data_IF_493183092600
#
_entry.id   IF_493183092600
#
_cell.length_a   1.000
_cell.length_b   1.000
_cell.length_c   1.000
_cell.angle_alpha   90.00
_cell.angle_beta   90.00
_cell.angle_gamma   90.00
#
_symmetry.space_group_name_H-M   'P 1'
#
loop_
_entity.id
_entity.type
_entity.pdbx_description
1 polymer ?
#
# COMPACT_ATOMS: atom_id res chain seq x y z
N UNK A 1 -3.29 62.77 -9.67
CA UNK A 1 -4.56 61.84 -9.03
C UNK A 1 -4.04 60.21 -10.31
N UNK A 2 -2.48 60.13 -9.42
CA UNK A 2 -1.78 58.72 -10.41
C UNK A 2 -2.22 57.93 -9.15
N UNK A 3 -2.41 56.35 -10.18
CA UNK A 3 -1.94 55.53 -10.66
C UNK A 3 -1.10 54.66 -9.75
N UNK A 4 -1.63 53.60 -10.14
CA UNK A 4 -1.36 52.29 -9.08
C UNK A 4 -1.42 51.55 -10.64
N UNK A 5 -0.73 50.64 -11.32
CA UNK A 5 -0.40 49.85 -12.19
C UNK A 5 -0.03 48.83 -11.36
N UNK A 6 -0.53 47.37 -11.05
CA UNK A 6 -0.01 46.41 -10.59
C UNK A 6 0.20 45.66 -11.75
N UNK A 7 1.95 45.65 -12.23
CA UNK A 7 2.12 45.20 -13.46
C UNK A 7 3.02 43.70 -12.17
N UNK A 8 2.28 42.43 -12.49
CA UNK A 8 2.63 41.43 -11.87
C UNK A 8 3.76 40.94 -12.79
N UNK A 9 4.96 41.31 -12.54
CA UNK A 9 6.11 40.45 -13.20
C UNK A 9 6.36 39.19 -12.17
N UNK A 10 6.09 37.94 -13.02
CA UNK A 10 6.20 36.66 -12.49
C UNK A 10 7.82 36.42 -13.33
N UNK A 11 8.33 36.44 -12.74
CA UNK A 11 10.09 35.94 -12.94
C UNK A 11 10.04 34.59 -12.94
N UNK A 12 9.59 33.96 -14.10
CA UNK A 12 9.61 32.57 -14.25
C UNK A 12 11.44 32.11 -13.98
N UNK A 13 11.44 31.93 -13.35
CA UNK A 13 13.10 31.65 -13.00
C UNK A 13 12.71 29.93 -14.46
N UNK A 14 13.24 29.89 -15.36
CA UNK A 14 13.27 28.87 -16.07
C UNK A 14 14.82 28.64 -15.81
N UNK A 15 15.07 27.39 -14.77
CA UNK A 15 15.84 26.54 -15.13
C UNK A 15 16.11 25.84 -16.38
N UNK A 16 16.36 26.50 -17.15
CA UNK A 16 17.33 25.62 -18.31
C UNK A 16 17.94 24.33 -17.51
N UNK A 17 17.99 23.09 -17.45
CA UNK A 17 18.69 21.96 -17.36
C UNK A 17 19.46 21.92 -18.99
N UNK A 18 20.13 21.86 -19.51
CA UNK A 18 20.98 22.04 -21.01
C UNK A 18 20.22 20.47 -21.27
N UNK A 19 20.19 20.11 -22.37
CA UNK A 19 20.55 18.92 -22.63
C UNK A 19 21.64 18.91 -22.72
N UNK A 20 22.22 18.37 -22.04
CA UNK A 20 23.89 17.33 -22.66
C UNK A 20 23.17 15.98 -23.10
N UNK A 21 23.98 16.55 -24.68
CA UNK A 21 24.33 15.43 -25.28
C UNK A 21 24.98 14.05 -24.83
N UNK A 22 24.36 12.84 -24.73
CA UNK A 22 24.88 11.86 -24.65
C UNK A 22 26.35 11.44 -25.81
N UNK A 23 27.19 11.75 -25.32
CA UNK A 23 28.79 11.51 -25.80
C UNK A 23 29.29 9.85 -25.17
N UNK A 24 28.95 9.03 -26.01
CA UNK A 24 29.29 7.40 -25.92
C UNK A 24 30.46 7.45 -25.35
N UNK A 25 31.04 7.51 -24.68
CA UNK A 25 31.70 6.62 -23.83
C UNK A 25 31.85 5.65 -22.53
N UNK A 26 32.37 4.46 -23.86
CA UNK A 26 32.50 2.99 -23.22
C UNK A 26 33.55 2.83 -21.87
N UNK A 27 33.02 3.12 -21.02
CA UNK A 27 33.78 3.27 -19.34
C UNK A 27 33.39 1.92 -19.02
N UNK A 28 34.09 0.72 -18.79
CA UNK A 28 33.64 -0.90 -18.49
C UNK A 28 32.90 -0.39 -17.02
N UNK A 29 32.03 -1.31 -16.66
CA UNK A 29 31.22 -0.89 -15.55
C UNK A 29 31.24 -1.95 -14.71
N UNK A 30 32.09 -2.02 -13.82
CA UNK A 30 32.42 -3.47 -12.89
C UNK A 30 31.12 -3.02 -11.79
N UNK A 31 31.03 -4.54 -11.25
CA UNK A 31 29.66 -4.91 -10.18
C UNK A 31 29.75 -4.08 -8.70
N UNK A 32 29.83 -2.63 -8.93
CA UNK A 32 29.33 -2.13 -7.64
C UNK A 32 28.61 -1.27 -7.33
N UNK A 33 26.77 -1.55 -7.73
CA UNK A 33 25.97 -0.59 -7.28
C UNK A 33 25.76 -0.64 -5.44
N UNK A 34 25.71 0.27 -4.92
CA UNK A 34 25.66 0.45 -3.90
C UNK A 34 24.44 -0.52 -2.99
N UNK A 35 24.31 -1.13 -1.83
CA UNK A 35 23.29 -2.15 -1.78
C UNK A 35 22.70 -0.95 -0.77
N UNK A 36 21.12 -1.40 -1.06
CA UNK A 36 20.29 -0.53 -0.92
C UNK A 36 19.75 -0.43 0.63
N UNK A 37 19.91 -1.97 1.25
CA UNK A 37 19.78 -2.43 2.72
C UNK A 37 19.79 -3.87 2.39
N UNK A 38 20.21 -4.43 3.79
CA UNK A 38 20.32 -5.52 3.89
C UNK A 38 19.36 -6.32 4.45
N UNK A 39 18.27 -5.71 4.68
CA UNK A 39 17.07 -6.68 5.12
C UNK A 39 16.59 -7.02 6.61
N UNK A 40 15.93 -7.33 7.01
CA UNK A 40 16.00 -7.99 8.49
C UNK A 40 15.56 -9.58 8.62
N UNK A 41 15.95 -9.97 10.17
CA UNK A 41 15.47 -11.66 10.07
C UNK A 41 14.49 -10.96 11.29
N UNK A 42 13.92 -11.74 11.64
CA UNK A 42 12.86 -13.25 12.79
C UNK A 42 13.30 -12.72 13.82
N UNK A 43 13.56 -11.93 15.04
CA UNK A 43 13.98 -12.20 16.08
C UNK A 43 13.35 -13.21 17.21
N UNK A 44 11.81 -12.90 16.95
CA UNK A 44 11.01 -13.52 17.83
C UNK A 44 9.70 -13.42 17.09
N UNK A 45 8.57 -14.53 16.74
CA UNK A 45 6.97 -14.18 16.66
C UNK A 45 6.32 -15.05 17.72
N UNK A 46 5.43 -14.68 17.38
CA UNK A 46 4.33 -15.00 18.45
C UNK A 46 2.97 -15.38 17.60
N UNK A 47 2.11 -16.59 17.78
CA UNK A 47 0.57 -16.72 16.77
C UNK A 47 -0.43 -16.40 18.52
N UNK A 48 -0.94 -15.71 18.34
CA UNK A 48 -2.32 -15.79 19.07
C UNK A 48 -3.09 -16.17 18.45
N UNK A 49 -4.47 -16.96 19.17
CA UNK A 49 -5.18 -17.33 18.17
C UNK A 49 -6.10 -17.43 19.41
N UNK A 50 -7.46 -16.73 18.76
CA UNK A 50 -8.88 -16.47 19.86
C UNK A 50 -9.73 -17.62 19.20
N UNK A 51 -10.06 -18.80 20.46
CA UNK A 51 -10.93 -19.96 20.01
C UNK A 51 -12.14 -19.21 20.69
N UNK A 52 -13.10 -18.21 19.68
CA UNK A 52 -14.61 -18.78 20.35
C UNK A 52 -15.46 -19.96 19.53
N UNK A 53 -15.67 -20.75 20.04
CA UNK A 53 -16.87 -21.59 20.06
C UNK A 53 -17.20 -22.00 21.38
N UNK A 54 -18.95 -20.74 21.36
CA UNK A 54 -19.61 -20.40 22.58
C UNK A 54 -20.90 -20.38 21.65
N UNK A 55 -22.13 -21.13 21.22
CA UNK A 55 -23.24 -20.57 20.97
C UNK A 55 -23.52 -20.73 22.34
N UNK A 56 -24.24 -19.45 22.27
CA UNK A 56 -25.07 -19.15 23.77
C UNK A 56 -25.56 -17.54 23.49
N UNK A 57 -26.80 -17.61 23.28
CA UNK A 57 -27.58 -15.83 23.42
C UNK A 57 -27.34 -14.93 24.35
N UNK A 58 -26.37 -13.77 23.99
CA UNK A 58 -26.14 -12.71 25.03
C UNK A 58 -24.42 -13.11 25.18
N UNK A 59 -23.66 -11.97 24.72
CA UNK A 59 -22.64 -11.52 24.84
C UNK A 59 -21.54 -12.74 23.60
N UNK A 60 -21.64 -11.83 22.58
CA UNK A 60 -20.60 -12.41 21.26
C UNK A 60 -19.65 -11.41 21.46
N UNK A 61 -18.39 -12.29 21.26
CA UNK A 61 -17.17 -12.02 21.59
C UNK A 61 -16.87 -10.89 19.77
N UNK A 62 -17.01 -9.68 19.85
CA UNK A 62 -16.38 -8.94 18.24
C UNK A 62 -15.18 -9.35 18.32
N UNK A 63 -15.47 -9.82 16.65
CA UNK A 63 -14.52 -9.88 15.59
C UNK A 63 -13.05 -9.78 15.90
N UNK A 64 -12.49 -10.51 16.87
CA UNK A 64 -10.59 -10.66 16.91
C UNK A 64 -10.56 -11.84 16.56
N UNK A 65 -10.28 -11.93 14.83
CA UNK A 65 -9.71 -12.91 14.60
C UNK A 65 -7.93 -13.33 14.93
N UNK A 66 -7.31 -14.26 15.16
CA UNK A 66 -6.24 -14.55 15.67
C UNK A 66 -5.00 -13.54 14.66
N UNK A 67 -4.11 -13.52 15.64
CA UNK A 67 -2.79 -12.23 15.07
C UNK A 67 -1.47 -13.37 15.04
N UNK A 68 -0.69 -12.82 14.23
CA UNK A 68 1.09 -13.08 14.86
C UNK A 68 1.57 -11.47 15.07
N UNK A 69 2.42 -11.48 16.09
CA UNK A 69 3.22 -10.73 16.21
C UNK A 69 4.70 -10.83 16.28
N UNK A 70 5.79 -10.47 15.28
CA UNK A 70 7.32 -10.37 15.18
C UNK A 70 7.43 -9.25 15.34
N UNK A 71 9.23 -9.73 16.20
CA UNK A 71 10.24 -8.87 16.03
C UNK A 71 11.30 -8.88 14.99
N UNK A 72 11.37 -8.30 14.35
CA UNK A 72 12.47 -8.25 13.09
C UNK A 72 13.19 -7.06 14.06
N UNK A 73 14.56 -8.22 13.62
CA UNK A 73 15.95 -7.09 14.00
C UNK A 73 16.61 -6.97 12.47
N UNK A 74 17.68 -6.02 12.21
CA UNK A 74 18.09 -5.31 11.21
C UNK A 74 19.55 -6.44 11.17
N UNK A 75 19.74 -6.74 10.04
CA UNK A 75 20.94 -7.81 9.54
C UNK A 75 22.02 -6.70 9.27
N UNK A 76 22.29 -5.93 8.65
CA UNK A 76 23.18 -5.16 8.85
C UNK A 76 23.03 -4.04 7.84
N UNK A 77 23.62 -2.66 8.40
CA UNK A 77 23.19 -0.93 8.27
C UNK A 77 23.91 -0.95 6.62
N UNK A 78 23.34 0.03 6.20
CA UNK A 78 23.04 0.42 4.65
C UNK A 78 23.39 2.11 4.53
N UNK A 79 24.11 2.79 4.13
CA UNK A 79 23.99 4.23 4.13
C UNK A 79 23.35 5.03 3.56
N UNK A 80 23.02 3.89 2.22
CA UNK A 80 22.31 4.58 1.25
C UNK A 80 20.88 4.64 1.54
N UNK A 81 20.30 5.77 1.27
CA UNK A 81 19.07 6.25 1.86
C UNK A 81 18.67 6.92 2.82
N UNK A 82 20.05 7.05 3.63
CA UNK A 82 19.83 7.53 5.26
C UNK A 82 20.03 5.58 6.18
N UNK A 83 20.02 6.15 7.50
CA UNK A 83 19.95 5.38 8.76
C UNK A 83 19.13 3.98 8.27
N UNK A 84 19.41 2.69 8.71
CA UNK A 84 18.47 1.75 8.51
C UNK A 84 17.69 1.86 10.22
N UNK A 85 16.11 1.42 10.47
CA UNK A 85 15.72 1.42 11.86
C UNK A 85 16.31 -0.09 12.13
N UNK A 86 16.93 0.04 13.41
CA UNK A 86 17.16 -1.10 13.98
C UNK A 86 16.40 -2.89 14.18
N UNK A 87 15.11 -1.88 14.55
CA UNK A 87 14.36 -2.78 15.36
C UNK A 87 12.91 -2.49 14.87
N UNK A 88 12.28 -3.44 14.07
CA UNK A 88 10.78 -3.27 13.36
C UNK A 88 10.06 -4.54 14.37
N UNK A 89 8.34 -3.79 14.65
CA UNK A 89 7.71 -4.69 15.32
C UNK A 89 6.62 -4.95 14.27
N UNK A 90 6.42 -6.33 14.00
CA UNK A 90 5.52 -6.73 12.37
C UNK A 90 4.51 -7.03 13.54
N UNK A 91 2.94 -6.81 13.36
CA UNK A 91 1.99 -7.32 13.79
C UNK A 91 0.99 -7.80 12.31
N UNK A 92 0.63 -8.95 12.25
CA UNK A 92 -0.44 -9.57 11.26
C UNK A 92 -1.60 -9.97 11.50
N UNK A 93 -2.57 -9.17 11.41
CA UNK A 93 -4.55 -9.42 11.89
C UNK A 93 -5.32 -10.33 11.14
N UNK A 94 -5.91 -10.57 11.37
CA UNK A 94 -7.54 -10.49 10.51
C UNK A 94 -8.47 -9.92 11.19
N UNK A 95 -8.63 -8.13 10.90
CA UNK A 95 -9.78 -7.57 11.62
C UNK A 95 -11.29 -7.73 11.26
N UNK A 96 -11.62 -8.41 9.76
CA UNK A 96 -12.60 -9.29 9.96
C UNK A 96 -12.45 -10.78 9.14
N UNK A 97 -13.65 -11.51 8.64
CA UNK A 97 -13.36 -12.92 8.16
C UNK A 97 -13.16 -12.24 6.57
N UNK A 98 -12.77 -11.30 5.74
CA UNK A 98 -12.49 -10.73 4.45
C UNK A 98 -11.28 -10.08 4.27
N UNK A 99 -10.78 -9.08 5.38
CA UNK A 99 -9.39 -8.54 5.48
C UNK A 99 -8.29 -8.71 6.14
N UNK A 100 -7.16 -9.03 6.06
CA UNK A 100 -5.92 -8.78 6.54
C UNK A 100 -4.99 -7.80 6.48
N UNK A 101 -4.71 -7.24 7.65
CA UNK A 101 -3.51 -6.21 7.43
C UNK A 101 -2.19 -7.05 8.64
N UNK A 102 -1.26 -6.03 7.71
CA UNK A 102 0.51 -6.56 7.73
C UNK A 102 0.53 -4.70 8.28
N UNK A 103 1.25 -4.50 9.50
CA UNK A 103 1.35 -3.69 10.43
C UNK A 103 2.85 -3.77 10.12
N UNK A 104 3.66 -2.84 9.59
CA UNK A 104 5.36 -3.08 10.13
C UNK A 104 5.48 -1.28 10.51
N UNK A 105 6.08 -1.56 11.82
CA UNK A 105 6.81 0.18 12.73
C UNK A 105 8.14 -0.48 13.14
N UNK A 106 8.84 0.55 13.55
CA UNK A 106 9.83 1.29 14.56
C UNK A 106 9.21 0.51 16.04
N UNK A 107 10.32 -0.20 16.63
CA UNK A 107 9.60 -1.02 17.99
C UNK A 107 10.47 0.03 18.89
N UNK A 108 10.80 0.97 18.73
CA UNK A 108 11.44 2.03 19.71
C UNK A 108 10.77 3.10 19.16
N UNK A 109 10.50 3.77 18.58
CA UNK A 109 9.99 4.60 18.31
C UNK A 109 8.54 4.96 17.43
N UNK A 110 7.77 5.65 17.63
CA UNK A 110 6.38 6.01 17.08
C UNK A 110 6.88 7.16 16.19
N UNK A 111 6.03 6.29 14.62
CA UNK A 111 6.24 7.16 13.69
C UNK A 111 4.98 7.79 12.93
N UNK A 112 5.25 8.78 11.90
CA UNK A 112 3.98 9.16 11.05
C UNK A 112 3.07 7.68 10.76
N UNK A 113 1.91 7.50 11.68
CA UNK A 113 0.57 7.22 10.88
C UNK A 113 -0.31 8.62 10.52
N UNK A 114 -1.59 7.73 9.23
CA UNK A 114 -2.69 8.94 9.40
C UNK A 114 -3.44 8.63 10.34
N UNK A 115 -4.02 10.14 10.98
CA UNK A 115 -4.67 9.92 12.40
C UNK A 115 -6.14 9.63 12.11
N UNK A 116 -6.51 8.43 13.39
CA UNK A 116 -8.09 8.41 13.11
C UNK A 116 -8.91 9.38 13.22
N UNK A 117 -8.50 10.29 13.39
CA UNK A 117 -9.35 11.67 13.50
C UNK A 117 -9.97 12.09 11.84
N UNK A 118 -8.86 11.75 10.64
CA UNK A 118 -8.64 11.81 9.32
C UNK A 118 -9.52 10.52 9.10
N UNK A 119 -8.98 9.67 9.18
CA UNK A 119 -9.61 8.31 8.57
C UNK A 119 -9.89 7.35 9.86
N UNK A 120 -11.16 7.42 10.44
CA UNK A 120 -11.34 6.32 11.42
C UNK A 120 -11.39 5.01 10.81
N UNK A 121 -10.82 4.47 11.37
CA UNK A 121 -10.17 2.93 11.64
C UNK A 121 -11.10 1.92 12.74
N UNK A 122 -11.74 1.25 12.56
CA UNK A 122 -12.32 0.16 13.65
C UNK A 122 -10.66 -0.35 14.89
N UNK A 123 -10.88 0.59 15.71
CA UNK A 123 -9.54 0.11 16.45
C UNK A 123 -9.51 -1.13 16.65
N UNK A 124 -8.71 -2.33 16.36
CA UNK A 124 -8.42 -3.86 17.00
C UNK A 124 -7.60 -2.81 18.28
N UNK A 125 -8.14 -2.93 19.04
CA UNK A 125 -7.74 -2.91 20.80
C UNK A 125 -6.57 -3.64 20.84
N UNK A 126 -5.72 -3.29 20.97
CA UNK A 126 -5.01 -4.50 22.05
C UNK A 126 -5.95 -5.49 22.56
N UNK A 127 -6.07 -6.50 22.25
CA UNK A 127 -6.67 -7.69 23.51
C UNK A 127 -6.81 -7.45 24.81
N UNK A 128 -8.03 -6.79 25.15
CA UNK A 128 -8.33 -6.55 26.69
C UNK A 128 -7.93 -8.09 26.65
N UNK A 129 -7.31 -8.24 27.98
CA UNK A 129 -6.64 -9.39 28.81
C UNK A 129 -7.71 -10.50 28.68
N UNK A 130 -8.21 -10.73 27.63
CA UNK A 130 -9.35 -11.77 27.50
C UNK A 130 -8.63 -13.54 27.99
N UNK A 131 -9.23 -14.04 29.63
CA UNK A 131 -9.12 -15.42 29.68
C UNK A 131 -9.05 -16.59 28.90
N UNK A 132 -9.20 -15.93 27.49
CA UNK A 132 -9.71 -17.11 26.56
C UNK A 132 -8.97 -16.84 25.18
N UNK A 133 -7.88 -15.76 25.37
CA UNK A 133 -6.50 -16.75 24.38
C UNK A 133 -5.77 -17.68 24.44
N UNK A 134 -5.27 -18.44 23.34
CA UNK A 134 -4.29 -19.39 23.92
C UNK A 134 -2.88 -18.40 23.22
N UNK A 135 -2.66 -18.25 24.04
CA UNK A 135 -0.75 -17.37 23.92
C UNK A 135 0.37 -19.04 23.14
N UNK A 136 0.58 -19.06 22.06
CA UNK A 136 1.39 -20.15 21.59
C UNK A 136 3.01 -19.55 21.38
N UNK A 137 3.75 -19.56 22.06
CA UNK A 137 4.57 -18.78 22.67
C UNK A 137 5.82 -20.32 21.81
N UNK A 138 6.30 -19.44 20.78
CA UNK A 138 7.32 -20.67 20.11
C UNK A 138 8.46 -21.15 21.08
N UNK A 139 8.45 -21.66 21.67
CA UNK A 139 9.95 -22.24 22.01
C UNK A 139 11.47 -21.80 21.36
N UNK A 140 12.56 -21.88 21.67
CA UNK A 140 13.20 -21.40 20.42
C UNK A 140 13.97 -23.12 19.70
N UNK A 141 13.25 -23.62 20.25
CA UNK A 141 13.52 -25.25 19.54
C UNK A 141 12.78 -26.04 18.38
N UNK A 142 11.76 -25.10 18.40
CA UNK A 142 10.98 -25.22 17.26
C UNK A 142 11.50 -24.50 15.69
N UNK A 143 12.08 -25.28 14.97
CA UNK A 143 12.20 -25.20 13.53
C UNK A 143 11.33 -25.24 12.65
N UNK A 144 10.26 -24.93 13.21
CA UNK A 144 9.28 -24.68 11.61
C UNK A 144 9.75 -23.11 11.20
N UNK A 145 10.42 -23.30 10.27
CA UNK A 145 10.81 -22.27 9.36
C UNK A 145 9.43 -21.39 8.84
N UNK A 146 8.31 -21.77 8.82
CA UNK A 146 7.13 -21.45 8.37
C UNK A 146 6.59 -20.62 10.10
N UNK A 147 5.72 -19.46 10.28
CA UNK A 147 4.28 -19.09 11.19
C UNK A 147 3.75 -19.00 10.16
N UNK A 148 2.47 -19.56 10.46
CA UNK A 148 1.24 -19.39 9.76
C UNK A 148 -0.30 -18.89 10.54
N UNK A 149 -1.25 -18.19 10.02
CA UNK A 149 -2.15 -17.32 10.73
C UNK A 149 -3.57 -17.78 9.59
N UNK A 150 -4.26 -18.32 10.21
CA UNK A 150 -5.42 -18.74 9.35
C UNK A 150 -7.01 -18.76 10.57
N UNK A 151 -8.15 -18.56 9.94
CA UNK A 151 -9.22 -18.51 10.54
C UNK A 151 -10.11 -19.65 9.79
N UNK A 152 -10.93 -20.53 10.46
CA UNK A 152 -12.13 -20.50 10.12
C UNK A 152 -13.23 -20.11 8.68
N UNK A 153 -12.96 -19.33 9.01
CA UNK A 153 -14.83 -18.59 8.27
C UNK A 153 -13.79 -17.21 7.59
N UNK A 154 -12.51 -17.19 7.47
CA UNK A 154 -11.58 -16.38 7.00
C UNK A 154 -10.79 -17.32 5.73
N UNK A 155 -11.34 -16.69 4.33
CA UNK A 155 -10.30 -17.28 3.29
C UNK A 155 -9.05 -16.96 3.01
N UNK A 156 -8.56 -15.87 3.92
CA UNK A 156 -7.09 -15.06 3.80
C UNK A 156 -6.32 -16.49 4.85
N UNK A 157 -5.29 -16.29 4.75
CA UNK A 157 -3.93 -17.23 4.73
C UNK A 157 -2.73 -16.38 5.23
N UNK A 158 -2.40 -16.10 5.96
CA UNK A 158 -1.13 -15.22 6.13
C UNK A 158 0.30 -16.39 7.15
N UNK A 159 1.14 -16.26 5.93
CA UNK A 159 2.22 -16.65 6.66
C UNK A 159 3.71 -16.17 6.82
N UNK A 160 4.10 -16.05 7.92
CA UNK A 160 5.76 -15.24 8.10
C UNK A 160 6.90 -16.46 7.88
N UNK A 161 7.70 -16.34 6.91
CA UNK A 161 9.09 -17.06 7.06
C UNK A 161 10.11 -16.39 7.86
N UNK A 162 10.47 -17.39 8.37
CA UNK A 162 11.59 -17.10 8.78
C UNK A 162 13.41 -17.51 8.45
N UNK A 163 13.10 -16.83 7.32
CA UNK A 163 14.46 -16.79 6.45
C UNK A 163 15.26 -15.93 6.43
N UNK A 164 16.09 -15.70 6.19
CA UNK A 164 17.05 -14.44 6.06
C UNK A 164 17.76 -13.76 4.93
N UNK A 165 17.30 -12.89 4.37
CA UNK A 165 16.71 -11.89 4.80
C UNK A 165 14.96 -12.46 5.15
N UNK A 166 13.93 -12.09 6.13
CA UNK A 166 12.62 -13.03 6.32
C UNK A 166 11.61 -12.09 5.01
N UNK A 167 10.70 -13.18 5.03
CA UNK A 167 9.64 -12.50 4.17
C UNK A 167 8.15 -13.23 4.47
N UNK A 168 7.26 -12.81 4.14
CA UNK A 168 5.96 -13.20 4.19
C UNK A 168 5.22 -13.14 2.96
N UNK A 169 3.82 -13.73 3.36
CA UNK A 169 2.81 -14.02 2.10
C UNK A 169 1.51 -13.82 2.86
N UNK A 170 0.57 -14.18 1.56
CA UNK A 170 -0.70 -14.00 1.79
C UNK A 170 -1.39 -14.36 0.75
N UNK A 171 -2.07 -15.95 1.20
CA UNK A 171 -2.74 -16.36 -0.07
C UNK A 171 -4.21 -16.82 0.39
N UNK A 172 -4.88 -17.18 -0.60
CA UNK A 172 -6.27 -17.83 -0.41
C UNK A 172 -6.69 -19.23 0.15
N UNK A 173 -6.99 -19.56 1.05
CA UNK A 173 -6.82 -20.96 2.10
C UNK A 173 -8.01 -22.15 1.09
N UNK A 174 -8.89 -21.60 0.08
CA UNK A 174 -9.52 -21.83 -0.70
C UNK A 174 -9.03 -22.69 -2.23
N UNK A 175 -7.94 -21.90 -2.42
CA UNK A 175 -7.37 -22.41 -3.94
C UNK A 175 -5.76 -22.74 -3.70
N UNK A 176 -5.12 -21.73 -2.80
CA UNK A 176 -3.98 -21.88 -2.49
C UNK A 176 -2.70 -20.93 -3.10
N UNK A 177 -3.92 -20.07 -3.87
CA UNK A 177 -3.27 -18.84 -4.78
C UNK A 177 -2.84 -17.73 -3.75
N UNK A 178 -1.42 -17.62 -3.86
CA UNK A 178 -0.67 -16.47 -3.68
C UNK A 178 -1.00 -14.78 -3.94
N UNK A 179 -2.20 -14.43 -2.60
CA UNK A 179 -2.54 -12.75 -3.46
C UNK A 179 -1.37 -11.47 -3.00
N UNK A 180 -0.53 -11.63 -1.99
CA UNK A 180 0.43 -10.86 -1.74
C UNK A 180 1.95 -11.53 -1.72
N UNK A 181 2.94 -11.49 -2.02
CA UNK A 181 4.24 -12.44 -1.94
C UNK A 181 5.37 -11.62 -1.50
N UNK A 182 5.72 -10.79 -0.37
CA UNK A 182 7.09 -9.85 0.15
C UNK A 182 8.63 -11.67 0.56
N UNK A 183 8.11 -12.40 -0.41
CA UNK A 183 9.15 -13.53 0.27
C UNK A 183 10.61 -12.89 -0.78
N UNK A 184 11.73 -12.56 -0.15
CA UNK A 184 12.66 -12.25 -0.49
C UNK A 184 13.61 -13.33 -1.57
N UNK A 185 14.10 -12.70 -2.33
CA UNK A 185 15.03 -13.22 -3.18
C UNK A 185 16.78 -12.83 -2.97
N UNK A 186 17.36 -13.65 -2.73
CA UNK A 186 18.78 -13.63 -2.16
C UNK A 186 19.98 -12.97 -3.51
N UNK A 187 19.32 -13.18 -4.57
CA UNK A 187 20.23 -13.06 -5.64
C UNK A 187 19.40 -11.28 -6.59
N UNK A 188 18.44 -11.17 -5.65
CA UNK A 188 18.15 -9.19 -5.65
C UNK A 188 17.75 -8.78 -4.86
N UNK A 189 19.02 -8.86 -3.84
CA UNK A 189 18.74 -7.38 -2.70
C UNK A 189 18.18 -6.39 -2.77
N UNK A 190 18.53 -5.64 -3.50
CA UNK A 190 17.94 -4.34 -3.71
C UNK A 190 16.56 -4.08 -4.69
N UNK A 191 16.05 -5.39 -5.13
CA UNK A 191 14.75 -5.06 -5.53
C UNK A 191 14.22 -5.71 -4.49
N UNK A 192 14.29 -6.96 -3.87
CA UNK A 192 13.25 -7.84 -3.13
C UNK A 192 13.10 -7.75 -1.54
N UNK A 193 14.54 -6.91 -1.09
CA UNK A 193 14.20 -7.10 0.29
C UNK A 193 13.26 -5.93 1.05
N UNK A 194 12.94 -6.65 2.16
CA UNK A 194 12.16 -5.36 2.89
C UNK A 194 12.98 -3.87 2.83
N UNK A 195 13.47 -2.99 3.13
CA UNK A 195 14.56 -2.08 3.60
C UNK A 195 13.45 -0.92 4.30
N UNK A 196 13.66 -0.40 5.64
CA UNK A 196 12.71 0.45 6.43
C UNK A 196 13.57 1.48 6.93
N UNK A 197 13.91 2.63 6.35
CA UNK A 197 14.64 3.65 6.79
C UNK A 197 14.18 4.51 7.18
N UNK A 198 14.43 5.79 7.65
CA UNK A 198 13.22 6.92 7.86
C UNK A 198 12.70 7.58 7.01
N UNK A 199 13.75 7.74 6.32
CA UNK A 199 12.92 7.93 4.24
C UNK A 199 13.09 7.55 3.19
N UNK A 200 12.98 6.26 3.52
CA UNK A 200 12.94 5.39 2.32
C UNK A 200 12.19 3.74 2.98
N UNK A 201 11.09 3.19 2.98
CA UNK A 201 10.30 2.43 3.02
C UNK A 201 10.56 1.56 1.78
N UNK A 202 10.92 0.51 1.46
CA UNK A 202 10.83 -0.58 0.59
C UNK A 202 10.84 -1.53 0.60
N UNK A 203 8.47 -1.65 0.09
CA UNK A 203 8.04 -3.32 0.16
C UNK A 203 7.84 -3.99 -0.96
N UNK A 204 8.46 -4.94 -1.71
CA UNK A 204 7.99 -5.90 -2.49
C UNK A 204 6.97 -6.62 -2.85
N UNK A 205 6.15 -7.18 -3.69
CA UNK A 205 5.80 -8.36 -4.05
C UNK A 205 5.58 -8.88 -5.15
N UNK A 206 5.73 -10.43 -5.27
CA UNK A 206 5.94 -10.92 -6.54
C UNK A 206 4.56 -10.82 -7.18
N UNK A 207 4.46 -10.84 -8.45
CA UNK A 207 3.31 -11.27 -8.98
C UNK A 207 3.52 -12.20 -10.52
N UNK A 208 2.52 -13.28 -10.34
CA UNK A 208 2.17 -13.97 -11.32
C UNK A 208 1.82 -13.54 -12.95
N UNK A 209 2.89 -13.04 -13.86
CA UNK A 209 2.69 -11.86 -14.55
C UNK A 209 1.39 -12.24 -15.85
N UNK A 210 1.59 -13.72 -15.96
CA UNK A 210 0.50 -14.07 -17.11
C UNK A 210 -0.57 -14.12 -16.87
N UNK A 211 -0.97 -13.96 -15.43
CA UNK A 211 -2.52 -13.76 -14.87
C UNK A 211 -2.83 -13.14 -13.96
N UNK A 212 -1.87 -12.29 -13.29
CA UNK A 212 -2.32 -11.17 -12.44
C UNK A 212 -2.56 -9.45 -13.46
N UNK A 213 -3.85 -9.05 -13.26
CA UNK A 213 -4.81 -7.80 -14.15
C UNK A 213 -4.82 -7.15 -12.88
N UNK A 214 -3.39 -5.76 -12.98
CA UNK A 214 -3.97 -4.37 -12.14
C UNK A 214 -4.84 -3.56 -12.28
N UNK A 215 -5.35 -3.06 -11.33
CA UNK A 215 -5.80 -1.84 -11.93
C UNK A 215 -6.08 -0.86 -10.64
N UNK A 216 -6.37 0.63 -10.52
CA UNK A 216 -5.69 1.37 -9.39
C UNK A 216 -4.29 2.52 -9.29
N UNK A 217 -4.01 2.70 -8.18
CA UNK A 217 -2.78 3.43 -8.28
C UNK A 217 -2.96 4.58 -8.36
N UNK A 218 -4.12 5.71 -8.50
CA UNK A 218 -4.08 6.95 -8.89
C UNK A 218 -3.35 7.87 -7.83
N UNK A 219 -3.32 8.82 -8.57
CA UNK A 219 -4.20 9.34 -9.76
C UNK A 219 -3.39 9.26 -10.82
N UNK A 220 -3.58 9.15 -12.02
CA UNK A 220 -2.81 9.52 -12.98
C UNK A 220 -3.27 9.07 -14.55
N UNK A 221 -3.38 10.15 -15.74
CA UNK A 221 -4.04 9.89 -16.85
C UNK A 221 -3.15 8.90 -17.21
N UNK A 222 -4.01 7.57 -17.72
CA UNK A 222 -3.40 6.50 -18.89
C UNK A 222 -4.37 6.05 -19.87
N UNK A 223 -3.79 5.55 -21.01
CA UNK A 223 -4.35 5.09 -22.05
C UNK A 223 -5.37 3.82 -22.15
N UNK A 224 -5.10 3.31 -21.04
CA UNK A 224 -5.58 1.78 -20.51
C UNK A 224 -6.14 2.22 -19.44
N UNK A 225 -7.11 1.19 -19.33
CA UNK A 225 -7.74 1.26 -17.29
C UNK A 225 -6.94 0.15 -16.67
N UNK A 226 -6.21 -1.14 -16.78
CA UNK A 226 -5.36 -1.90 -17.20
C UNK A 226 -4.09 -1.46 -16.90
N UNK A 227 -3.69 -1.01 -15.67
CA UNK A 227 -2.24 -1.00 -15.87
C UNK A 227 -0.67 -1.88 -16.56
N UNK A 228 0.09 -0.66 -17.58
CA UNK A 228 0.53 -1.43 -18.68
C UNK A 228 1.73 -2.26 -17.43
N UNK A 229 2.58 -3.20 -18.11
CA UNK A 229 3.76 -3.89 -17.39
C UNK A 229 5.50 -2.82 -17.33
N UNK A 230 6.18 -2.48 -16.37
CA UNK A 230 7.26 -1.90 -16.68
C UNK A 230 7.31 -0.43 -16.36
N UNK A 231 6.35 0.11 -15.45
CA UNK A 231 6.16 1.43 -15.44
C UNK A 231 6.38 1.70 -14.00
N UNK A 232 6.65 3.47 -13.51
CA UNK A 232 6.70 3.56 -12.39
C UNK A 232 5.29 4.51 -11.85
N UNK A 233 4.50 4.44 -11.30
CA UNK A 233 3.65 5.52 -10.56
C UNK A 233 3.70 6.28 -9.60
N UNK A 234 4.05 7.35 -9.73
CA UNK A 234 4.12 8.63 -8.13
C UNK A 234 2.91 9.03 -8.18
N UNK A 235 2.83 8.78 -6.40
CA UNK A 235 2.16 9.11 -5.76
C UNK A 235 2.40 10.13 -4.59
N UNK A 236 2.08 11.54 -5.33
CA UNK A 236 2.32 13.07 -5.05
C UNK A 236 1.50 13.86 -5.20
N UNK A 237 0.40 14.47 -4.02
CA UNK A 237 -0.49 15.42 -5.02
C UNK A 237 -0.01 16.56 -5.45
N UNK A 238 -0.04 16.91 -6.68
CA UNK A 238 0.28 18.10 -7.38
C UNK A 238 -0.98 18.93 -8.54
N UNK A 239 -0.41 20.48 -8.62
CA UNK A 239 -1.08 20.89 -9.74
C UNK A 239 -0.68 20.60 -11.24
N UNK A 240 -1.02 19.26 -11.55
CA UNK A 240 -0.51 18.97 -12.82
C UNK A 240 -1.60 18.93 -13.48
N UNK A 241 -1.79 19.16 -14.55
CA UNK A 241 -2.97 19.26 -15.66
C UNK A 241 -2.92 17.87 -16.16
N UNK A 242 -4.38 16.82 -15.93
CA UNK A 242 -4.36 15.54 -16.51
C UNK A 242 -3.94 15.09 -17.96
N UNK A 243 -3.97 16.56 -18.58
CA UNK A 243 -3.88 15.93 -20.36
C UNK A 243 -2.36 15.51 -20.06
N UNK A 244 -1.46 15.75 -19.43
CA UNK A 244 -0.16 14.99 -19.35
C UNK A 244 -0.29 13.66 -18.95
N UNK A 245 0.22 12.66 -19.41
CA UNK A 245 0.00 11.04 -19.54
C UNK A 245 1.14 10.89 -18.18
N UNK A 246 1.08 9.85 -17.03
CA UNK A 246 2.03 9.18 -16.59
C UNK A 246 2.65 10.10 -15.28
N UNK A 247 2.44 11.19 -15.19
CA UNK A 247 2.32 12.11 -14.21
C UNK A 247 1.69 11.99 -13.02
N UNK A 248 1.82 12.28 -12.09
CA UNK A 248 1.28 12.42 -10.86
C UNK A 248 0.45 13.82 -10.54
N UNK A 249 -0.72 13.52 -10.39
CA UNK A 249 -1.89 14.46 -10.68
C UNK A 249 -2.40 15.00 -8.92
N UNK A 250 -3.55 15.13 -9.21
CA UNK A 250 -4.25 16.17 -7.81
C UNK A 250 -4.24 14.56 -6.61
N UNK A 251 -4.28 13.76 -6.76
CA UNK A 251 -4.75 12.87 -5.69
C UNK A 251 -4.19 12.03 -5.42
N UNK A 252 -3.80 11.37 -4.64
CA UNK A 252 -3.01 9.98 -4.17
C UNK A 252 -3.78 8.48 -3.57
N UNK A 253 -3.94 7.51 -4.36
CA UNK A 253 -4.57 6.53 -4.10
C UNK A 253 -3.97 4.94 -3.99
N UNK A 254 -2.94 4.91 -2.86
CA UNK A 254 -2.41 3.76 -2.71
C UNK A 254 -2.93 2.51 -2.93
N UNK A 255 -3.93 2.29 -3.63
CA UNK A 255 -5.06 0.86 -3.49
C UNK A 255 -4.92 0.02 -4.66
N UNK A 256 -3.81 -0.90 -5.19
CA UNK A 256 -4.91 -1.67 -6.50
C UNK A 256 -5.90 -2.98 -6.19
N UNK A 257 -6.30 -3.18 -7.20
CA UNK A 257 -7.22 -4.33 -7.40
C UNK A 257 -6.22 -5.34 -8.33
N UNK A 258 -6.29 -6.33 -8.27
CA UNK A 258 -5.49 -7.50 -9.15
C UNK A 258 -6.99 -8.72 -9.20
N UNK A 259 -7.23 -8.29 -10.27
CA UNK A 259 -7.94 -9.59 -11.09
C UNK A 259 -7.74 -11.16 -12.05
N UNK A 260 -7.52 -11.89 -11.06
CA UNK A 260 -6.74 -13.49 -11.52
C UNK A 260 -7.11 -13.78 -12.83
N UNK A 261 -6.50 -14.09 -13.82
CA UNK A 261 -6.80 -14.97 -14.61
C UNK A 261 -7.26 -16.58 -14.27
N UNK A 262 -8.25 -17.07 -13.97
CA UNK A 262 -8.67 -18.15 -13.60
C UNK A 262 -10.15 -18.77 -13.69
N UNK A 263 -10.77 -19.55 -13.71
CA UNK A 263 -11.81 -20.18 -13.91
C UNK A 263 -12.88 -19.40 -13.33
N UNK A 264 -12.79 -19.00 -12.49
CA UNK A 264 -13.28 -18.00 -11.63
C UNK A 264 -13.28 -16.91 -11.67
N UNK A 265 -12.16 -15.90 -12.32
CA UNK A 265 -12.06 -14.42 -12.36
C UNK A 265 -11.94 -13.80 -10.93
N UNK A 266 -11.18 -14.73 -10.06
CA UNK A 266 -11.07 -14.39 -8.78
C UNK A 266 -10.54 -12.97 -8.60
N UNK A 267 -10.42 -12.07 -7.65
CA UNK A 267 -10.35 -10.72 -7.75
C UNK A 267 -9.96 -10.57 -6.12
N UNK A 268 -8.78 -9.92 -5.90
CA UNK A 268 -8.63 -9.12 -4.39
C UNK A 268 -8.20 -7.73 -4.60
N UNK A 269 -8.07 -6.97 -3.62
CA UNK A 269 -7.30 -5.93 -3.22
C UNK A 269 -6.37 -5.81 -2.10
N UNK A 270 -5.59 -4.67 -2.50
CA UNK A 270 -4.50 -4.41 -1.46
C UNK A 270 -4.58 -2.83 -1.37
N UNK A 271 -3.97 -2.25 -0.19
CA UNK A 271 -4.09 -0.99 0.60
C UNK A 271 -2.84 -0.94 1.04
N UNK A 272 -1.92 0.04 0.26
CA UNK A 272 -0.90 0.76 1.53
C UNK A 272 -1.57 1.71 2.13
N UNK A 273 -1.63 1.55 3.20
CA UNK A 273 -2.43 2.87 3.89
C UNK A 273 -1.40 3.94 4.79
N UNK A 274 -0.68 4.73 3.72
CA UNK A 274 0.47 5.68 4.11
C UNK A 274 0.17 6.72 3.08
N UNK A 275 0.42 7.99 3.37
CA UNK A 275 0.00 9.64 2.99
C UNK A 275 1.35 9.88 2.63
N UNK A 276 2.85 9.70 2.82
CA UNK A 276 3.91 9.77 2.35
C UNK A 276 3.98 9.86 0.65
N UNK A 277 4.95 11.05 0.25
CA UNK A 277 5.00 10.48 -1.17
C UNK A 277 5.71 9.33 -1.86
N UNK A 278 5.56 8.44 -2.53
CA UNK A 278 5.81 7.03 -3.18
C UNK A 278 6.12 7.31 -4.50
N UNK A 279 6.86 6.06 -4.91
CA UNK A 279 6.78 5.56 -6.07
C UNK A 279 6.34 3.95 -6.31
N UNK A 280 5.77 3.77 -6.71
CA UNK A 280 5.07 2.28 -7.25
C UNK A 280 5.62 2.16 -8.42
N UNK A 281 6.51 1.02 -8.22
CA UNK A 281 7.46 0.29 -9.45
C UNK A 281 6.83 -0.86 -10.11
N UNK A 282 5.83 -1.02 -11.29
CA UNK A 282 5.37 -1.97 -11.33
C UNK A 282 5.74 -3.20 -12.96
N UNK A 283 6.65 -4.04 -12.65
CA UNK A 283 7.31 -4.73 -14.04
C UNK A 283 6.79 -5.82 -14.66
N UNK A 284 5.30 -6.22 -14.36
CA UNK A 284 4.46 -7.47 -14.14
C UNK A 284 4.78 -8.65 -13.67
N UNK A 285 5.76 -9.21 -13.06
CA UNK A 285 6.22 -9.91 -12.43
C UNK A 285 6.55 -9.50 -10.74
N UNK A 286 6.72 -8.56 -10.66
CA UNK A 286 6.23 -7.81 -9.04
C UNK A 286 5.64 -6.30 -9.03
N UNK A 287 5.35 -6.00 -8.25
CA UNK A 287 5.10 -4.53 -7.61
C UNK A 287 5.64 -4.25 -6.57
N UNK A 288 6.57 -3.10 -6.51
CA UNK A 288 7.33 -2.58 -5.45
C UNK A 288 6.81 -1.03 -4.98
N UNK A 289 6.74 -0.92 -3.62
CA UNK A 289 6.42 0.18 -3.29
C UNK A 289 7.52 0.63 -3.04
N UNK A 290 8.00 2.10 -3.15
CA UNK A 290 9.46 2.90 -2.68
C UNK A 290 8.70 3.82 -1.78
N UNK A 291 8.77 4.35 -0.17
CA UNK A 291 7.98 5.31 -0.02
C UNK A 291 9.15 6.18 1.25
N UNK A 292 9.09 7.22 1.12
CA UNK A 292 9.94 8.44 1.70
C UNK A 292 9.51 8.72 3.20
N UNK A 293 8.66 8.03 3.72
CA UNK A 293 8.71 8.06 4.92
C UNK A 293 7.27 7.22 5.63
N UNK A 294 6.61 7.52 7.11
CA UNK A 294 5.48 6.75 7.63
C UNK A 294 5.95 4.98 7.93
N UNK A 295 5.32 4.30 7.68
CA UNK A 295 5.10 2.71 8.25
C UNK A 295 4.54 2.18 7.11
N UNK A 296 4.77 1.02 7.46
CA UNK A 296 3.71 0.45 6.35
C UNK A 296 2.59 -0.35 7.32
N UNK A 297 1.53 -0.28 6.43
CA UNK A 297 0.05 -0.20 7.04
C UNK A 297 -0.75 -0.87 6.17
N UNK A 298 -0.20 -1.83 5.65
CA UNK A 298 -0.82 -3.01 4.40
C UNK A 298 -2.23 -3.74 4.68
N UNK A 299 -3.02 -3.53 3.98
CA UNK A 299 -4.27 -4.75 3.78
C UNK A 299 -4.77 -5.03 2.73
N UNK A 300 -5.49 -6.61 3.09
CA UNK A 300 -5.50 -7.59 1.69
C UNK A 300 -6.54 -7.39 1.80
N UNK A 301 -7.79 -7.47 0.87
CA UNK A 301 -9.03 -7.67 0.89
C UNK A 301 -9.41 -8.66 -0.07
N UNK A 302 -10.08 -10.06 0.63
CA UNK A 302 -10.39 -11.04 -0.36
C UNK A 302 -10.88 -11.08 -1.02
N UNK A 303 -11.56 -10.37 -1.77
CA UNK A 303 -12.57 -10.58 -2.64
C UNK A 303 -13.97 -11.31 -2.27
N UNK A 304 -14.12 -12.68 -3.20
CA UNK A 304 -13.70 -12.34 -4.46
C UNK A 304 -14.11 -12.04 -5.83
N UNK A 305 -15.07 -11.55 -5.57
CA UNK A 305 -15.25 -10.37 -7.03
C UNK A 305 -14.47 -8.84 -7.53
N UNK A 306 -14.83 -8.45 -7.76
CA UNK A 306 -14.38 -6.93 -8.02
C UNK A 306 -15.23 -6.34 -7.35
N UNK A 307 -16.36 -6.28 -7.50
CA UNK A 307 -17.70 -5.78 -6.25
C UNK A 307 -17.22 -6.01 -4.60
N UNK A 308 -17.14 -7.22 -4.67
CA UNK A 308 -16.92 -7.53 -3.06
C UNK A 308 -15.43 -6.75 -2.49
N UNK A 309 -14.57 -6.41 -3.07
CA UNK A 309 -13.15 -5.73 -3.13
C UNK A 309 -13.70 -4.37 -3.12
N UNK A 310 -14.31 -3.99 -3.74
CA UNK A 310 -15.12 -2.27 -3.68
C UNK A 310 -16.01 -2.15 -2.46
N UNK A 311 -16.35 -3.23 -1.84
CA UNK A 311 -16.80 -3.56 -0.82
C UNK A 311 -16.38 -3.30 0.53
N UNK A 312 -15.40 -4.42 0.20
CA UNK A 312 -14.59 -4.47 1.65
C UNK A 312 -13.55 -2.98 1.54
N UNK A 313 -12.94 -2.48 0.71
CA UNK A 313 -12.02 -1.84 0.45
C UNK A 313 -13.22 -0.55 1.30
N UNK A 314 -13.95 0.30 1.05
CA UNK A 314 -15.14 1.08 0.90
C UNK A 314 -15.26 0.97 2.59
N UNK A 315 -15.68 -0.01 3.05
CA UNK A 315 -16.18 -0.42 4.55
C UNK A 315 -14.99 -0.27 5.29
N UNK A 316 -13.43 -0.25 4.82
CA UNK A 316 -12.33 0.65 6.05
C UNK A 316 -12.10 2.13 5.29
N UNK A 317 -11.98 2.03 4.23
CA UNK A 317 -11.69 3.92 4.01
C UNK A 317 -12.89 4.83 4.04
N UNK A 318 -14.08 3.99 3.92
CA UNK A 318 -15.53 5.03 4.07
C UNK A 318 -15.83 4.96 3.06
N UNK A 319 -17.60 5.00 3.19
CA UNK A 319 -18.75 4.67 2.02
C UNK A 319 -18.96 6.12 1.45
N UNK A 320 -18.91 5.99 0.14
CA UNK A 320 -18.94 7.17 -0.69
C UNK A 320 -20.46 7.77 -0.47
N UNK A 321 -20.11 9.12 -0.36
CA UNK A 321 -21.39 10.18 -0.07
C UNK A 321 -22.49 9.66 -0.73
N UNK A 322 -23.46 9.62 -0.55
CA UNK A 322 -24.81 9.85 -1.89
C UNK A 322 -24.80 11.06 -2.07
N UNK A 323 -25.04 10.96 -3.52
CA UNK A 323 -25.17 12.07 -4.29
C UNK A 323 -26.91 12.42 -4.12
N UNK A 324 -27.23 13.59 -3.98
CA UNK A 324 -28.41 14.63 -3.84
C UNK A 324 -29.10 14.30 -5.63
N UNK A 325 -30.05 14.31 -5.79
CA UNK A 325 -30.65 14.13 -6.82
C UNK A 325 -30.26 14.55 -8.09
N UNK A 326 -30.30 16.03 -8.07
CA UNK A 326 -30.05 16.78 -9.36
C UNK A 326 -28.82 16.86 -9.34
N UNK A 327 -27.68 16.56 -8.83
CA UNK A 327 -26.35 16.22 -9.51
C UNK A 327 -26.42 15.11 -10.52
N UNK A 328 -27.28 14.43 -11.09
CA UNK A 328 -26.89 13.72 -11.67
C UNK A 328 -27.45 14.19 -13.13
N UNK A 329 -27.75 15.64 -12.81
CA UNK A 329 -28.74 16.42 -14.32
C UNK A 329 -27.29 16.76 -14.93
N UNK A 330 -27.79 17.70 -16.33
CA UNK A 330 -26.25 18.35 -16.76
C UNK A 330 -25.84 19.25 -16.05
N UNK A 331 -24.45 19.46 -16.00
CA UNK A 331 -23.78 20.67 -15.39
C UNK A 331 -22.87 21.28 -16.35
N UNK A 332 -23.34 22.80 -16.31
CA UNK A 332 -22.51 23.82 -17.31
C UNK A 332 -21.65 24.67 -16.77
N UNK A 333 -20.34 24.87 -16.69
CA UNK A 333 -19.08 25.25 -16.12
C UNK A 333 -18.13 26.35 -16.82
N UNK A 334 -17.47 27.44 -16.83
CA UNK A 334 -16.83 27.99 -17.72
C UNK A 334 -16.01 29.08 -16.83
N UNK A 335 -14.34 28.62 -16.82
CA UNK A 335 -13.95 29.94 -16.22
C UNK A 335 -13.56 31.16 -17.12
N UNK A 336 -13.83 32.17 -16.61
CA UNK A 336 -14.42 33.50 -17.26
C UNK A 336 -15.74 34.26 -18.36
N UNK A 337 -17.09 33.85 -17.38
CA UNK A 337 -17.81 34.57 -17.27
C UNK A 337 -17.70 36.05 -16.71
N UNK A 338 -17.88 36.93 -17.44
CA UNK A 338 -17.60 38.20 -17.04
C UNK A 338 -18.35 38.95 -16.26
N UNK A 339 -19.91 38.64 -16.39
CA UNK A 339 -21.08 38.92 -15.65
C UNK A 339 -21.94 38.05 -15.64
N UNK A 340 -22.95 38.52 -14.51
CA UNK A 340 -24.47 38.01 -14.89
C UNK A 340 -25.15 37.38 -15.71
N UNK A 341 -25.09 38.47 -16.74
CA UNK A 341 -26.02 38.55 -17.84
C UNK A 341 -25.26 37.61 -19.06
N UNK A 342 -24.31 37.40 -19.19
CA UNK A 342 -23.28 36.49 -19.87
C UNK A 342 -23.68 35.09 -19.23
N UNK A 343 -23.71 34.74 -17.50
CA UNK A 343 -24.40 33.53 -17.61
C UNK A 343 -25.87 33.20 -17.84
N UNK A 344 -27.02 34.47 -17.42
CA UNK A 344 -27.87 34.13 -17.93
C UNK A 344 -28.52 33.96 -19.83
N UNK A 345 -27.77 34.98 -20.12
CA UNK A 345 -27.99 34.25 -21.78
C UNK A 345 -27.35 32.82 -22.11
N UNK A 346 -26.49 32.24 -21.03
CA UNK A 346 -26.05 30.77 -21.31
C UNK A 346 -27.37 29.92 -20.85
N UNK A 347 -27.95 30.29 -19.89
CA UNK A 347 -29.37 29.84 -19.25
C UNK A 347 -30.52 29.72 -20.58
N UNK A 348 -30.66 30.78 -21.46
CA UNK A 348 -31.94 30.66 -21.99
C UNK A 348 -31.89 30.81 -23.44
N UNK A 349 -30.31 29.95 -23.70
CA UNK A 349 -30.28 29.30 -24.80
C UNK A 349 -30.58 28.13 -25.48
#
# INVERSE_FOLDING_TARGET
MEGFRFMGFFLTLCLVLGAAEVAGTTAGYGNDEPVIGYGYVVKSAELISCSGSGGGAGGGCAGGGGSVTALLELIRTSSVFGPDVQLLSLNASLEDENRLRVRITDANHPRWEIPESVLPRSSSSPPQSHSQCRHYPTTPNQTTLTLTLTHPNSDLTFSLLRTTPFGFSVARKSTGDVLFDATPNPSDPNATFLVFKDQYIQLTASLPPERAHLYGLGEHTKPTFELAHNQKLTLWNADIGSSNTDLNLYGSHPFYMDLRSSSTGAAHGVLLLNSNGMDVVYTGDRITFKVIGGIIDLYVFVGPTPVAVVDQYTQLIGRPAPMPYWSFGFHQCRWGYHSVDQVNSVIDN
#
